data_IF_479364842495
#
_entry.id   IF_479364842495
#
_cell.length_a   1.000
_cell.length_b   1.000
_cell.length_c   1.000
_cell.angle_alpha   90.00
_cell.angle_beta   90.00
_cell.angle_gamma   90.00
#
_symmetry.space_group_name_H-M   'P 1'
#
loop_
_entity.id
_entity.type
_entity.pdbx_description
1 polymer ?
#
# COMPACT_ATOMS: atom_id res chain seq x y z
N UNK A 1 -11.84 9.80 10.38
CA UNK A 1 -11.95 8.55 9.43
C UNK A 1 -12.60 8.20 8.28
N UNK A 2 -11.69 7.55 7.31
CA UNK A 2 -12.16 7.49 5.60
C UNK A 2 -13.49 6.63 5.90
N UNK A 3 -14.72 6.45 4.93
CA UNK A 3 -15.07 5.80 4.39
C UNK A 3 -14.59 4.93 3.14
N UNK A 4 -14.55 3.73 3.58
CA UNK A 4 -13.54 3.10 1.73
C UNK A 4 -14.31 3.51 0.34
N UNK A 5 -15.54 4.03 0.66
CA UNK A 5 -16.26 4.48 -0.81
C UNK A 5 -15.94 5.69 -1.28
N UNK A 6 -14.98 6.67 -0.06
CA UNK A 6 -14.23 7.70 -0.86
C UNK A 6 -12.67 8.00 -0.98
N UNK A 7 -12.45 6.41 -0.39
CA UNK A 7 -10.82 6.11 -1.11
C UNK A 7 -10.48 6.59 -2.28
N UNK A 8 -9.89 7.45 -2.96
CA UNK A 8 -9.45 6.97 -4.77
C UNK A 8 -8.58 5.86 -4.85
N UNK A 9 -8.92 5.49 -6.10
CA UNK A 9 -7.80 4.11 -6.91
C UNK A 9 -6.57 5.25 -6.17
N UNK A 10 -5.40 3.92 -6.63
CA UNK A 10 -3.94 4.53 -6.24
C UNK A 10 -3.37 4.80 -5.14
N UNK A 11 -4.51 4.94 -3.63
CA UNK A 11 -4.41 5.34 -2.59
C UNK A 11 -3.35 4.27 -1.97
N UNK A 12 -2.66 4.55 -1.66
CA UNK A 12 -1.22 3.58 -0.92
C UNK A 12 -2.21 2.87 0.92
N UNK A 13 -2.37 1.76 0.87
CA UNK A 13 -2.77 1.47 1.94
C UNK A 13 -1.64 0.42 2.84
N UNK A 14 -1.83 0.26 4.16
CA UNK A 14 -1.46 -0.76 5.01
C UNK A 14 -2.08 -1.83 6.31
N UNK A 15 -1.62 -2.36 6.86
CA UNK A 15 -1.81 -3.00 7.47
C UNK A 15 -1.05 -3.26 8.91
N UNK A 16 -1.09 -3.31 9.71
CA UNK A 16 0.17 -4.38 10.95
C UNK A 16 -0.03 -5.87 11.03
N UNK A 17 0.72 -5.86 11.07
CA UNK A 17 1.05 -7.51 11.31
C UNK A 17 1.94 -7.94 12.54
N UNK A 18 0.98 -8.69 13.41
CA UNK A 18 1.43 -8.51 15.16
C UNK A 18 2.09 -7.49 15.79
N UNK A 19 1.63 -6.58 14.98
CA UNK A 19 2.22 -4.97 16.01
C UNK A 19 3.56 -4.62 15.74
N UNK A 20 4.48 -5.84 14.91
CA UNK A 20 6.04 -5.52 15.21
C UNK A 20 6.17 -4.85 13.34
N UNK A 21 5.14 -5.81 12.12
CA UNK A 21 5.72 -5.60 10.77
C UNK A 21 4.36 -4.97 10.40
N UNK A 22 4.31 -4.05 8.91
CA UNK A 22 3.73 -3.24 8.38
C UNK A 22 3.45 -4.53 6.92
N UNK A 23 2.34 -4.59 6.21
CA UNK A 23 2.32 -5.01 5.05
C UNK A 23 1.31 -3.59 4.19
N UNK A 24 2.00 -3.58 2.96
CA UNK A 24 1.53 -2.47 2.06
C UNK A 24 1.12 -3.03 0.87
N UNK A 25 0.29 -1.76 0.21
CA UNK A 25 -0.41 -2.36 -0.98
C UNK A 25 -1.33 -1.33 -1.31
N UNK A 26 -1.57 -1.49 -2.64
CA UNK A 26 -2.18 0.24 -3.63
C UNK A 26 -3.86 -0.61 -3.87
N UNK A 27 -4.40 0.40 -3.09
CA UNK A 27 -5.66 0.16 -3.64
C UNK A 27 -6.63 0.64 -5.18
N UNK A 28 -7.18 -0.52 -5.34
CA UNK A 28 -7.48 0.39 -6.82
C UNK A 28 -9.24 -0.01 -7.70
N UNK A 29 -9.57 0.47 -6.10
CA UNK A 29 -10.90 0.81 -6.23
C UNK A 29 -12.17 -0.79 -5.94
N UNK A 30 -13.36 -0.15 -5.89
CA UNK A 30 -14.42 -1.49 -5.57
C UNK A 30 -14.07 -2.70 -4.59
N UNK A 31 -13.03 -2.29 -3.48
CA UNK A 31 -12.65 -3.05 -2.47
C UNK A 31 -11.66 -3.61 -2.76
N UNK A 32 -10.63 -3.51 -3.65
CA UNK A 32 -9.65 -4.80 -4.28
C UNK A 32 -8.45 -3.76 -4.16
N UNK A 33 -7.63 -4.46 -3.75
CA UNK A 33 -5.94 -4.38 -3.43
C UNK A 33 -5.24 -4.82 -3.73
N UNK A 34 -4.15 -4.20 -4.61
CA UNK A 34 -2.93 -5.44 -5.42
C UNK A 34 -2.06 -5.36 -4.24
N UNK A 35 -1.52 -6.53 -4.36
CA UNK A 35 -0.10 -6.54 -3.27
C UNK A 35 1.43 -7.24 -3.66
N UNK A 36 2.14 -7.06 -3.23
CA UNK A 36 3.63 -8.45 -3.78
C UNK A 36 3.42 -9.37 -2.58
N UNK A 37 2.31 -10.63 -2.81
CA UNK A 37 2.63 -11.45 -1.68
C UNK A 37 4.08 -12.20 -1.68
N UNK A 38 4.25 -12.27 -0.20
CA UNK A 38 5.98 -12.74 0.29
C UNK A 38 6.31 -14.60 -0.08
N UNK A 39 5.27 -15.16 -1.52
CA UNK A 39 5.67 -15.64 -2.67
C UNK A 39 5.91 -15.16 -4.08
N UNK A 40 6.14 -13.98 -4.05
CA UNK A 40 6.44 -12.94 -5.41
C UNK A 40 5.40 -13.00 -6.04
N UNK A 41 4.74 -13.82 -5.80
CA UNK A 41 3.10 -13.34 -6.85
C UNK A 41 2.93 -12.19 -6.48
N UNK A 42 2.67 -11.07 -7.74
CA UNK A 42 1.75 -9.71 -7.69
C UNK A 42 -0.19 -10.20 -8.18
N UNK A 43 -1.04 -10.20 -6.93
CA UNK A 43 -2.34 -10.18 -7.10
C UNK A 43 -3.37 -9.42 -6.34
N UNK A 44 -4.39 -8.80 -6.96
CA UNK A 44 -5.42 -8.07 -6.79
C UNK A 44 -6.37 -9.15 -5.53
N UNK A 45 -7.00 -8.63 -4.63
CA UNK A 45 -7.33 -9.48 -3.38
C UNK A 45 -8.01 -8.21 -2.94
N UNK A 46 -9.50 -8.88 -2.27
CA UNK A 46 -10.36 -8.35 -1.25
C UNK A 46 -9.01 -7.67 0.05
N UNK A 47 -10.76 -6.49 0.50
CA UNK A 47 -9.60 -5.99 2.07
C UNK A 47 -9.59 -7.05 2.59
N UNK A 48 -10.84 -8.08 2.94
CA UNK A 48 -10.76 -8.97 4.08
C UNK A 48 -9.63 -10.19 3.67
N UNK A 49 -9.63 -10.44 2.61
CA UNK A 49 -8.11 -11.03 2.24
C UNK A 49 -6.94 -10.75 2.89
N UNK A 50 -6.68 -8.90 2.22
CA UNK A 50 -5.53 -8.60 2.93
C UNK A 50 -5.16 -8.44 4.41
N UNK A 51 -6.55 -8.87 5.40
CA UNK A 51 -5.91 -9.14 6.65
C UNK A 51 -6.07 -10.48 6.67
N UNK A 52 -6.04 -11.51 5.81
CA UNK A 52 -5.82 -13.07 6.22
C UNK A 52 -4.66 -12.94 6.47
N UNK A 53 -4.52 -13.73 7.59
CA UNK A 53 -3.16 -14.32 8.66
C UNK A 53 -2.19 -13.34 8.57
N UNK A 54 -2.81 -12.01 9.07
CA UNK A 54 -2.32 -10.61 9.55
C UNK A 54 -3.19 -10.58 10.61
N UNK A 55 -2.49 -9.68 12.03
CA UNK A 55 -3.53 -9.42 12.81
C UNK A 55 -4.10 -8.00 12.92
N UNK A 56 -3.83 -7.30 11.88
CA UNK A 56 -4.06 -5.59 11.61
C UNK A 56 -5.37 -6.04 11.93
N UNK A 57 -6.23 -4.70 12.29
CA UNK A 57 -7.93 -4.93 12.43
C UNK A 57 -8.21 -3.36 12.02
N UNK A 58 -6.98 -2.86 11.63
CA UNK A 58 -7.39 -0.86 10.52
C UNK A 58 -7.03 -1.36 9.18
N UNK A 59 -7.34 -0.73 8.63
CA UNK A 59 -6.62 -0.39 6.94
C UNK A 59 -6.13 1.07 7.23
N UNK A 60 -5.10 1.15 6.98
CA UNK A 60 -4.37 3.04 6.80
C UNK A 60 -3.96 3.13 5.70
N UNK A 61 -4.67 4.58 4.75
CA UNK A 61 -4.68 5.33 4.01
C UNK A 61 -3.39 6.33 4.80
N UNK A 62 -2.33 6.66 3.12
CA UNK A 62 -1.42 7.51 3.31
C UNK A 62 -2.10 9.09 3.13
N UNK A 63 -1.80 10.03 3.89
CA UNK A 63 -2.85 11.33 3.97
C UNK A 63 -1.80 12.47 4.35
N UNK A 64 -2.58 13.50 3.69
CA UNK A 64 -1.75 14.99 3.76
C UNK A 64 -2.06 14.97 5.48
N UNK A 65 -1.69 16.89 5.61
CA UNK A 65 -1.09 17.04 6.86
C UNK A 65 -2.91 17.68 7.13
N UNK A 66 -3.67 17.95 6.17
CA UNK A 66 -5.56 18.00 5.75
C UNK A 66 -6.34 16.67 6.29
N UNK A 67 -5.62 15.66 5.91
CA UNK A 67 -6.22 14.29 6.22
C UNK A 67 -6.84 13.88 4.69
N UNK A 68 -6.45 14.83 3.43
CA UNK A 68 -6.73 14.40 2.22
C UNK A 68 -5.81 13.25 1.90
N UNK A 69 -6.45 12.20 1.13
CA UNK A 69 -5.85 10.83 0.73
C UNK A 69 -5.18 11.19 -0.54
N UNK A 70 -3.71 11.07 -0.76
CA UNK A 70 -2.42 11.02 -1.43
C UNK A 70 -2.54 9.99 -2.24
N UNK A 71 -2.70 10.55 -3.71
CA UNK A 71 -2.22 9.46 -4.76
C UNK A 71 -1.42 9.93 -5.59
N UNK A 72 -0.16 8.83 -6.25
CA UNK A 72 0.53 9.20 -7.16
C UNK A 72 -0.19 9.15 -8.61
N UNK A 73 -0.01 9.94 -9.30
CA UNK A 73 -0.67 10.15 -10.60
C UNK A 73 0.09 8.60 -11.53
N UNK A 74 -0.64 7.86 -11.94
CA UNK A 74 -0.83 6.43 -12.83
C UNK A 74 -0.55 5.40 -11.73
N UNK A 75 -1.02 5.61 -10.36
CA UNK A 75 -0.65 4.74 -9.59
C UNK A 75 -1.13 3.33 -9.76
N UNK A 76 -2.01 3.66 -9.79
CA UNK A 76 -3.68 2.45 -9.79
C UNK A 76 -3.16 1.59 -11.05
N UNK A 77 -3.13 2.02 -12.01
CA UNK A 77 -2.77 1.91 -13.60
C UNK A 77 -1.34 1.13 -13.46
N UNK A 78 -0.35 1.28 -12.68
CA UNK A 78 0.85 0.63 -12.43
C UNK A 78 0.66 -0.49 -11.66
N UNK A 79 -0.09 -0.45 -10.22
CA UNK A 79 -0.13 -1.75 -9.83
C UNK A 79 -1.34 -2.51 -10.27
N UNK A 80 -2.05 -2.29 -11.51
CA UNK A 80 -2.75 -3.09 -12.40
C UNK A 80 -1.62 -3.81 -13.19
N UNK A 81 -1.20 -2.81 -13.57
CA UNK A 81 -0.52 -4.22 -14.93
C UNK A 81 0.61 -5.06 -14.29
N UNK A 82 0.89 -5.02 -13.06
CA UNK A 82 1.87 -6.04 -12.56
C UNK A 82 1.26 -7.49 -12.25
N UNK A 83 -0.28 -7.58 -11.92
CA UNK A 83 -1.19 -8.60 -11.64
C UNK A 83 -0.52 -9.81 -12.24
N UNK A 84 -0.67 -10.80 -11.58
CA UNK A 84 -0.09 -11.79 -12.08
C UNK A 84 1.42 -11.70 -12.56
N UNK A 85 1.92 -10.90 -12.64
CA UNK A 85 3.68 -11.50 -12.41
C UNK A 85 4.30 -11.54 -10.97
N UNK A 86 5.30 -12.55 -11.55
CA UNK A 86 5.67 -13.38 -10.31
C UNK A 86 7.71 -12.63 -10.31
N UNK A 87 7.63 -12.32 -8.89
CA UNK A 87 8.75 -11.17 -8.92
C UNK A 87 9.84 -12.20 -7.66
N UNK A 88 10.87 -12.22 -7.71
CA UNK A 88 11.98 -12.81 -6.65
C UNK A 88 11.59 -12.18 -5.76
N UNK A 89 10.77 -12.22 -4.48
CA UNK A 89 10.68 -11.31 -2.92
C UNK A 89 11.46 -11.88 -1.96
N UNK A 90 12.26 -10.83 -2.05
CA UNK A 90 13.30 -11.02 -0.75
C UNK A 90 12.68 -9.57 0.64
N UNK A 91 12.78 -10.10 1.68
CA UNK A 91 12.11 -8.79 2.76
C UNK A 91 13.15 -7.71 2.68
N UNK A 92 14.02 -7.55 2.21
CA UNK A 92 15.50 -6.77 2.55
C UNK A 92 15.04 -5.75 0.90
N UNK A 93 15.33 -7.00 -0.18
CA UNK A 93 15.56 -5.91 -1.36
C UNK A 93 14.57 -5.84 -2.31
N UNK A 94 13.59 -6.37 -1.98
CA UNK A 94 12.45 -6.85 -2.95
C UNK A 94 10.75 -7.19 -2.26
N UNK A 95 10.58 -6.66 -1.37
CA UNK A 95 9.13 -6.73 -0.58
C UNK A 95 7.86 -5.65 -1.44
N UNK A 96 7.27 -5.51 -0.17
CA UNK A 96 5.79 -5.12 -0.54
C UNK A 96 6.02 -3.65 -0.42
N UNK A 97 7.02 -2.97 0.20
CA UNK A 97 7.57 -1.64 0.57
C UNK A 97 7.93 -1.26 -1.04
N UNK A 98 8.90 -1.76 -1.43
CA UNK A 98 9.32 -1.44 -2.74
C UNK A 98 8.68 -1.99 -3.87
N UNK A 99 7.95 -2.56 -4.16
CA UNK A 99 6.63 -3.38 -4.63
C UNK A 99 5.71 -1.37 -4.69
N UNK A 100 4.67 -1.52 -3.83
CA UNK A 100 4.17 -0.07 -3.18
C UNK A 100 4.66 1.36 -3.63
N UNK A 101 6.04 1.48 -3.58
CA UNK A 101 6.54 2.64 -3.50
C UNK A 101 7.09 2.86 -5.23
N UNK A 102 7.20 2.09 -5.68
CA UNK A 102 7.25 1.49 -7.23
C UNK A 102 5.83 2.04 -8.13
N UNK A 103 5.10 1.29 -7.42
CA UNK A 103 3.87 1.52 -7.65
C UNK A 103 3.58 3.21 -8.07
N UNK A 104 3.61 3.84 -6.85
CA UNK A 104 3.80 5.52 -6.14
C UNK A 104 4.09 6.16 -6.70
N UNK A 105 5.47 6.14 -7.43
CA UNK A 105 6.34 6.89 -8.32
C UNK A 105 6.71 6.73 -9.52
N UNK A 106 6.25 5.34 -10.30
CA UNK A 106 7.16 4.91 -11.39
C UNK A 106 8.41 4.37 -11.51
N UNK A 107 9.21 4.55 -9.70
CA UNK A 107 10.76 4.85 -10.08
C UNK A 107 10.89 3.09 -9.39
N UNK A 108 12.21 2.58 -9.26
CA UNK A 108 12.98 1.84 -8.96
C UNK A 108 14.31 1.83 -8.23
N UNK A 109 13.25 2.10 -6.58
CA UNK A 109 14.58 2.54 -5.66
C UNK A 109 14.67 1.65 -4.42
N UNK A 110 15.51 1.50 -4.05
CA UNK A 110 15.75 0.54 -2.45
C UNK A 110 15.22 0.96 -1.69
N UNK A 111 13.97 0.07 -0.75
CA UNK A 111 13.11 0.09 0.23
C UNK A 111 13.64 -1.38 0.72
N UNK A 112 13.65 -0.97 2.08
CA UNK A 112 13.40 -2.46 3.03
C UNK A 112 12.84 -2.28 4.00
N UNK A 113 12.19 -1.53 4.37
CA UNK A 113 11.05 -1.20 5.86
C UNK A 113 10.54 -0.07 5.38
N UNK A 114 9.17 -0.26 5.77
CA UNK A 114 8.10 0.63 6.25
C UNK A 114 8.60 2.09 6.56
N UNK A 115 9.47 2.28 7.16
CA UNK A 115 10.17 3.47 7.22
C UNK A 115 10.64 4.11 6.09
N UNK A 116 11.64 3.15 5.53
CA UNK A 116 12.08 3.39 4.09
C UNK A 116 10.82 4.63 3.09
N UNK A 117 9.85 3.28 3.67
CA UNK A 117 8.53 3.67 2.32
C UNK A 117 8.08 5.45 2.80
N UNK A 118 7.37 5.40 4.23
CA UNK A 118 7.41 6.49 4.78
C UNK A 118 7.95 7.85 4.23
N UNK A 119 9.27 7.59 4.42
CA UNK A 119 10.31 9.05 4.17
C UNK A 119 9.90 8.75 2.50
N UNK A 120 10.39 8.19 1.75
CA UNK A 120 10.35 8.12 0.84
C UNK A 120 9.06 9.14 -0.22
N UNK A 121 7.94 8.29 0.54
CA UNK A 121 6.25 9.12 0.04
C UNK A 121 6.39 10.59 0.40
N UNK A 122 6.90 10.85 1.66
CA UNK A 122 6.57 12.30 2.36
C UNK A 122 7.58 13.47 1.58
N UNK A 123 9.18 12.95 1.26
CA UNK A 123 9.48 13.41 0.18
C UNK A 123 9.41 13.32 -1.19
N UNK A 124 8.22 12.70 -2.06
CA UNK A 124 7.80 12.66 -2.92
C UNK A 124 6.90 13.92 -2.99
N UNK A 125 6.07 13.42 -2.06
CA UNK A 125 4.65 14.89 -1.69
C UNK A 125 4.96 16.18 -1.23
N UNK A 126 5.97 16.18 -1.00
CA UNK A 126 6.71 17.17 0.29
C UNK A 126 5.65 17.89 1.35
N UNK A 127 5.35 16.88 2.05
CA UNK A 127 4.36 17.06 3.16
C UNK A 127 4.90 15.30 4.16
N UNK A 128 4.52 15.74 4.97
CA UNK A 128 4.48 14.83 6.39
C UNK A 128 2.86 14.05 5.99
N UNK A 129 3.23 12.74 6.06
CA UNK A 129 2.42 11.58 6.00
C UNK A 129 1.46 11.64 7.21
N UNK A 130 0.28 11.48 7.52
CA UNK A 130 -0.77 10.79 8.52
C UNK A 130 -1.46 9.76 7.99
N UNK A 131 -1.18 8.88 8.56
CA UNK A 131 -2.26 7.41 8.28
C UNK A 131 -3.61 7.16 8.99
N UNK A 132 -4.39 7.31 8.42
CA UNK A 132 -5.13 7.50 8.90
C UNK A 132 -6.59 6.16 8.75
N UNK A 133 -7.29 5.51 9.81
CA UNK A 133 -7.55 4.51 9.29
C UNK A 133 -9.01 4.66 8.60
N UNK A 134 -9.26 3.73 7.52
CA UNK A 134 -10.67 3.47 6.69
C UNK A 134 -11.34 2.53 7.70
N UNK A 135 -12.72 2.81 8.15
CA UNK A 135 -13.88 1.92 8.16
C UNK A 135 -14.26 1.26 6.96
N UNK A 136 -14.20 0.13 7.31
CA UNK A 136 -14.27 -1.23 6.80
C UNK A 136 -15.23 -2.00 7.12
N UNK A 137 -16.14 -2.48 6.28
CA UNK A 137 -17.50 -3.46 6.96
C UNK A 137 -16.80 -4.90 6.86
N UNK A 138 -16.66 -5.25 7.79
CA UNK A 138 -16.27 -6.81 7.59
C UNK A 138 -16.97 -7.42 8.26
#
# INVERSE_FOLDING_TARGET
>A
MWHLSAVPAGAVVVCEIFHLFEHTGIYIGEGQIVELQGSGLVRAISINRFFDNRSGKHLLVACDRQGQVLVGEGCAERAIQQIFTVQDYDLIHNNCHRFTQHCVSGRNLPMTSFFDLKTELARLWRTDIQWLAVEVNR
#
